data_IF_879161821492
#
_entry.id   IF_879161821492
#
_cell.length_a   1.000
_cell.length_b   1.000
_cell.length_c   1.000
_cell.angle_alpha   90.00
_cell.angle_beta   90.00
_cell.angle_gamma   90.00
#
_symmetry.space_group_name_H-M   'P 1'
#
loop_
_entity.id
_entity.type
_entity.pdbx_description
1 polymer ?
#
# COMPACT_ATOMS: atom_id res chain seq x y z
N UNK A 1 -18.28 10.66 -2.04
CA UNK A 1 -16.83 10.75 -2.40
C UNK A 1 -17.27 12.20 -3.42
N UNK A 2 -16.51 12.73 -2.78
CA UNK A 2 -15.90 14.13 -3.62
C UNK A 2 -15.00 13.73 -4.35
N UNK A 3 -14.52 14.46 -5.65
CA UNK A 3 -13.62 14.30 -6.19
C UNK A 3 -11.97 14.88 -5.79
N UNK A 4 -11.91 14.89 -4.32
CA UNK A 4 -10.77 15.31 -3.84
C UNK A 4 -10.10 14.31 -3.23
N UNK A 5 -11.06 13.47 -2.63
CA UNK A 5 -11.10 12.07 -2.17
C UNK A 5 -10.83 10.82 -2.95
N UNK A 6 -11.37 11.19 -3.97
CA UNK A 6 -11.02 10.24 -5.17
C UNK A 6 -9.57 10.25 -5.81
N UNK A 7 -9.02 11.52 -5.55
CA UNK A 7 -7.92 11.56 -6.25
C UNK A 7 -6.68 11.88 -4.95
N UNK A 8 -6.63 11.94 -3.65
CA UNK A 8 -6.26 11.30 -2.61
C UNK A 8 -5.64 9.73 -2.79
N UNK A 9 -6.91 9.16 -2.84
CA UNK A 9 -7.16 7.38 -3.13
C UNK A 9 -6.37 7.01 -4.23
N UNK A 10 -6.75 8.13 -5.35
CA UNK A 10 -5.57 7.25 -6.85
C UNK A 10 -3.79 7.54 -6.12
N UNK A 11 -3.89 8.80 -6.00
CA UNK A 11 -2.17 9.02 -5.31
C UNK A 11 -1.71 8.14 -4.75
N UNK A 12 -2.58 7.69 -3.49
CA UNK A 12 -2.11 6.78 -2.41
C UNK A 12 -1.84 5.21 -3.68
N UNK A 13 -2.90 4.93 -4.23
CA UNK A 13 -3.03 3.40 -4.58
C UNK A 13 -2.10 3.69 -5.87
N UNK A 14 -1.49 4.77 -6.65
CA UNK A 14 -0.62 4.83 -7.77
C UNK A 14 1.19 4.57 -6.88
N UNK A 15 0.98 5.25 -5.62
CA UNK A 15 1.93 5.38 -4.49
C UNK A 15 2.73 3.81 -5.03
N UNK A 16 3.94 3.58 -5.58
CA UNK A 16 4.56 2.05 -5.10
C UNK A 16 5.38 2.29 -3.53
N UNK A 17 4.74 0.25 -3.20
CA UNK A 17 5.08 0.83 -1.47
C UNK A 17 6.69 0.16 -2.16
N UNK A 18 7.76 0.61 -1.49
CA UNK A 18 9.51 0.20 -1.25
C UNK A 18 9.33 -0.61 0.07
N UNK A 19 8.83 -2.06 -0.26
CA UNK A 19 9.25 -3.39 0.43
C UNK A 19 10.37 -3.64 1.32
N UNK A 20 11.14 -3.38 0.67
CA UNK A 20 12.81 -3.30 0.72
C UNK A 20 12.96 -2.60 1.36
N UNK A 21 12.89 -1.27 1.65
CA UNK A 21 12.76 -0.10 2.60
C UNK A 21 12.09 -0.85 3.91
N UNK A 22 10.82 -1.40 3.89
CA UNK A 22 9.72 -1.50 5.35
C UNK A 22 10.92 -2.86 5.31
N UNK A 23 11.04 -3.43 4.70
CA UNK A 23 11.66 -4.72 5.91
C UNK A 23 13.59 -4.26 6.50
N UNK A 24 13.81 -3.76 5.86
CA UNK A 24 15.11 -3.03 6.21
C UNK A 24 15.10 -2.26 7.80
N UNK A 25 14.31 -1.74 7.83
CA UNK A 25 13.44 -0.79 8.86
C UNK A 25 13.33 -1.21 9.46
N UNK A 26 12.50 -2.84 9.29
CA UNK A 26 11.82 -3.82 10.62
C UNK A 26 10.63 -3.61 10.68
N UNK A 27 10.01 -2.52 9.75
CA UNK A 27 8.70 -2.88 10.09
C UNK A 27 7.64 -3.52 9.32
N UNK A 28 8.64 -4.25 7.92
CA UNK A 28 7.94 -5.92 7.75
C UNK A 28 8.71 -6.82 8.34
N UNK A 29 8.14 -7.79 8.06
CA UNK A 29 9.53 -9.22 7.99
C UNK A 29 8.82 -9.76 6.31
N UNK A 30 9.79 -10.10 6.23
CA UNK A 30 9.80 -10.98 4.22
C UNK A 30 9.35 -12.97 5.20
N UNK A 31 8.22 -13.28 4.75
CA UNK A 31 7.71 -14.16 5.20
C UNK A 31 7.05 -15.72 4.21
N UNK A 32 8.26 -15.58 3.76
CA UNK A 32 8.21 -16.70 2.55
C UNK A 32 7.37 -15.72 1.20
N UNK A 33 6.29 -16.07 0.66
CA UNK A 33 5.65 -15.25 -0.47
C UNK A 33 5.12 -14.17 -0.17
N UNK A 34 4.95 -13.97 1.23
CA UNK A 34 4.34 -12.50 1.70
C UNK A 34 5.01 -12.04 2.65
N UNK A 35 4.60 -10.93 3.26
CA UNK A 35 5.13 -9.82 4.19
C UNK A 35 4.21 -9.95 5.19
N UNK A 36 4.79 -9.90 6.71
CA UNK A 36 4.01 -9.50 8.24
C UNK A 36 4.71 -8.30 8.85
N UNK A 37 3.83 -7.35 9.20
CA UNK A 37 3.53 -6.12 10.00
C UNK A 37 4.11 -6.63 11.41
N UNK A 38 5.16 -6.38 11.09
CA UNK A 38 6.02 -6.04 12.54
C UNK A 38 5.82 -4.37 13.46
N UNK A 39 5.73 -3.31 12.52
CA UNK A 39 5.28 -1.94 13.10
C UNK A 39 4.09 -1.51 12.57
N UNK A 40 2.98 -1.79 13.08
CA UNK A 40 1.95 -1.20 12.07
C UNK A 40 1.63 0.42 12.46
N UNK A 41 2.52 0.80 13.18
CA UNK A 41 2.44 2.55 13.48
C UNK A 41 3.32 3.33 12.69
N UNK A 42 4.51 2.69 12.27
CA UNK A 42 5.84 3.28 11.03
C UNK A 42 5.45 2.81 9.63
N UNK A 43 3.97 2.37 9.40
CA UNK A 43 3.79 1.65 8.44
C UNK A 43 3.30 3.13 7.40
N UNK A 44 3.63 3.30 6.04
CA UNK A 44 2.88 4.66 5.44
C UNK A 44 1.58 4.04 5.15
N UNK A 45 0.91 5.21 5.32
CA UNK A 45 -0.33 5.25 5.15
C UNK A 45 -1.31 4.38 3.73
N UNK A 46 -0.39 5.02 2.78
CA UNK A 46 -0.85 5.00 1.67
C UNK A 46 0.03 3.33 1.33
N UNK A 47 0.70 2.90 2.12
CA UNK A 47 0.95 0.90 2.52
C UNK A 47 -0.46 0.44 3.13
N UNK A 48 -0.78 0.66 3.94
CA UNK A 48 -1.86 0.58 4.69
C UNK A 48 -2.96 0.28 4.17
N UNK A 49 -3.32 2.04 3.21
CA UNK A 49 -4.41 1.78 2.36
C UNK A 49 -4.55 0.23 1.15
N UNK A 50 -3.59 0.00 1.45
CA UNK A 50 -3.30 -1.05 -0.23
C UNK A 50 -3.29 -2.77 0.73
N UNK A 51 -3.75 -2.50 2.18
CA UNK A 51 -3.67 -4.10 2.80
C UNK A 51 -4.55 -4.49 1.83
N UNK A 52 -5.10 -5.73 1.48
CA UNK A 52 -6.44 -6.46 1.11
C UNK A 52 -6.84 -7.46 2.10
N UNK A 53 -5.52 -8.06 2.36
CA UNK A 53 -5.88 -9.44 3.52
C UNK A 53 -5.06 -9.34 4.33
N UNK A 54 -5.42 -9.38 5.32
CA UNK A 54 -4.39 -9.73 6.70
C UNK A 54 -5.01 -11.70 7.18
N UNK A 55 -3.91 -12.12 7.21
CA UNK A 55 -4.00 -13.62 8.02
C UNK A 55 -4.60 -13.61 9.02
N UNK A 56 -4.45 -14.14 9.85
CA UNK A 56 -4.58 -15.44 11.42
C UNK A 56 -3.35 -14.75 12.00
N UNK A 57 -2.03 -15.47 10.96
CA UNK A 57 -0.87 -15.56 11.25
C UNK A 57 -0.25 -14.29 11.35
N UNK A 58 -0.60 -13.42 11.14
CA UNK A 58 -0.44 -12.19 10.84
C UNK A 58 0.81 -11.61 9.71
N UNK A 59 0.35 -12.74 8.21
CA UNK A 59 1.19 -12.01 7.14
C UNK A 59 -0.18 -11.47 6.47
N UNK A 60 0.27 -10.44 5.65
CA UNK A 60 -0.62 -9.44 4.54
C UNK A 60 -0.10 -9.43 3.00
N UNK A 61 -1.39 -9.16 2.71
CA UNK A 61 -1.49 -9.04 1.29
C UNK A 61 -1.26 -7.66 0.86
N UNK A 62 -0.93 -6.88 -0.06
CA UNK A 62 -1.19 -5.67 -0.68
C UNK A 62 -1.22 -5.75 -1.85
N UNK A 63 -2.09 -5.18 -2.07
CA UNK A 63 -2.96 -4.72 -3.62
C UNK A 63 -1.17 -4.31 -4.70
N UNK A 64 -1.38 -4.64 -5.30
CA UNK A 64 -0.42 -4.13 -6.32
C UNK A 64 -0.57 -2.85 -7.11
N UNK A 65 0.11 -1.90 -6.87
CA UNK A 65 0.09 -1.02 -7.36
C UNK A 65 -0.20 -1.54 -9.40
N UNK A 66 -1.38 -0.96 -9.71
CA UNK A 66 -2.19 -1.38 -10.85
C UNK A 66 -1.62 0.24 -11.73
N UNK A 67 -1.37 0.03 -13.19
CA UNK A 67 -1.26 0.81 -14.05
C UNK A 67 -2.96 1.76 -14.21
N UNK A 68 -3.67 1.10 -13.96
CA UNK A 68 -5.37 1.85 -13.94
C UNK A 68 -5.25 2.91 -12.47
N UNK A 69 -4.66 2.49 -11.93
CA UNK A 69 -4.57 3.77 -10.52
C UNK A 69 -4.07 4.92 -10.83
N UNK A 70 -2.47 4.70 -11.55
CA UNK A 70 -1.76 5.47 -12.02
C UNK A 70 -2.82 6.29 -13.30
N UNK A 71 -3.61 5.47 -14.13
CA UNK A 71 -4.20 5.96 -14.97
C UNK A 71 -4.88 7.02 -14.26
N UNK A 72 -5.64 6.51 -13.41
CA UNK A 72 -6.99 7.54 -12.78
C UNK A 72 -6.38 8.92 -11.83
N UNK A 73 -5.06 8.77 -11.33
CA UNK A 73 -4.40 9.74 -11.13
C UNK A 73 -3.88 11.02 -12.03
N UNK A 74 -3.67 10.49 -13.56
CA UNK A 74 -3.47 11.48 -14.24
C UNK A 74 -4.79 11.89 -14.78
N UNK A 75 -6.29 11.20 -14.94
CA UNK A 75 -7.09 11.40 -15.66
C UNK A 75 -7.71 12.47 -14.55
N UNK A 76 -7.86 12.29 -12.97
CA UNK A 76 -7.94 13.09 -11.75
C UNK A 76 -7.84 14.38 -11.80
N UNK A 77 -6.22 14.73 -12.00
CA UNK A 77 -5.51 15.95 -12.16
C UNK A 77 -5.46 17.10 -13.29
N UNK A 78 -6.39 16.81 -14.08
CA UNK A 78 -6.92 17.26 -15.66
C UNK A 78 -8.18 17.87 -15.33
#
# INVERSE_FOLDING_TARGET
>A
MSKEEALEKAKSLATPIDFDALVAEGILEKKGAGYKILDMERLPDHAKDKITEISSDGKIKFSKATKSAQKLVDKLSK
#
